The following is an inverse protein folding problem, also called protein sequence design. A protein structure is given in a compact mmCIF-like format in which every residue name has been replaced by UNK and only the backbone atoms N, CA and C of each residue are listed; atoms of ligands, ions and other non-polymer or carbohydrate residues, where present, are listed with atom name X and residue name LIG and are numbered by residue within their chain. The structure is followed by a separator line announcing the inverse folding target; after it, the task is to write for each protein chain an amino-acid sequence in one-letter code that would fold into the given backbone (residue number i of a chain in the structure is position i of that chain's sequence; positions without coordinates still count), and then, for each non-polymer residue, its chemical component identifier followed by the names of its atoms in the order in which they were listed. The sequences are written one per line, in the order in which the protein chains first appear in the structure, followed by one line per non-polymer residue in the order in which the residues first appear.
data_IF_233428306105
#
_entry.id   IF_233428306105
#
_cell.length_a   1.000
_cell.length_b   1.000
_cell.length_c   1.000
_cell.angle_alpha   90.00
_cell.angle_beta   90.00
_cell.angle_gamma   90.00
#
_symmetry.space_group_name_H-M   'P 1'
#
loop_
_entity.id
_entity.type
_entity.pdbx_description
1 polymer ?
#
# COMPACT_ATOMS: atom_id res chain seq x y z
N UNK A 1 -24.91 -1.19 -4.34
CA UNK A 1 -24.69 -1.17 -2.85
C UNK A 1 -25.91 -0.58 -2.42
N UNK A 2 -26.11 0.73 -2.55
CA UNK A 2 -27.28 1.59 -1.75
C UNK A 2 -29.12 0.87 -2.00
N UNK A 3 -29.21 0.13 -2.76
CA UNK A 3 -30.18 -0.99 -2.92
C UNK A 3 -30.18 -1.95 -1.87
N UNK A 4 -29.00 -2.24 -1.64
CA UNK A 4 -28.95 -3.42 -0.55
C UNK A 4 -29.01 -2.64 0.94
N UNK A 5 -28.71 -1.34 1.19
CA UNK A 5 -28.48 -1.05 2.47
C UNK A 5 -30.47 -0.41 2.53
N UNK A 6 -30.90 -0.17 1.87
CA UNK A 6 -31.91 0.30 1.90
C UNK A 6 -32.99 -0.86 2.31
N UNK A 7 -32.59 -1.70 1.65
CA UNK A 7 -33.71 -3.13 1.46
C UNK A 7 -33.52 -3.84 2.72
N UNK A 8 -31.90 -3.58 3.32
CA UNK A 8 -31.40 -4.15 5.07
C UNK A 8 -31.62 -3.66 6.01
N UNK A 9 -31.75 -2.11 5.82
CA UNK A 9 -31.63 -1.26 7.03
C UNK A 9 -30.48 -1.56 7.76
N UNK A 10 -29.28 -2.11 7.57
CA UNK A 10 -28.34 -2.06 8.55
C UNK A 10 -28.16 -0.83 9.47
N UNK A 11 -27.91 -1.19 10.94
CA UNK A 11 -27.64 -0.64 12.29
C UNK A 11 -26.21 0.14 11.70
N UNK A 12 -25.40 -0.25 10.87
CA UNK A 12 -23.94 0.50 10.46
C UNK A 12 -23.34 0.10 9.67
N UNK A 13 -22.69 0.42 8.33
CA UNK A 13 -22.26 0.61 7.41
C UNK A 13 -20.74 0.64 7.49
N UNK A 14 -20.09 0.15 6.56
CA UNK A 14 -18.44 0.92 6.28
C UNK A 14 -18.11 0.28 5.02
N UNK A 15 -17.76 1.81 4.13
CA UNK A 15 -17.55 1.62 2.68
C UNK A 15 -16.24 1.80 2.56
N UNK A 16 -15.70 1.49 1.69
CA UNK A 16 -14.31 1.77 1.12
C UNK A 16 -14.24 2.76 -0.14
N UNK A 17 -13.02 3.42 -0.68
CA UNK A 17 -13.00 4.10 -1.98
C UNK A 17 -11.83 4.39 -1.80
N UNK A 18 -11.00 4.86 -3.49
CA UNK A 18 -9.99 5.46 -3.49
C UNK A 18 -10.20 6.96 -2.96
N UNK A 19 -8.60 7.73 -3.02
CA UNK A 19 -8.56 8.66 -1.87
C UNK A 19 -8.97 10.39 -2.39
N UNK A 20 -8.90 9.70 -3.81
CA UNK A 20 -9.52 11.08 -5.22
C UNK A 20 -11.24 11.10 -4.92
N UNK A 21 -11.77 9.97 -4.30
CA UNK A 21 -13.08 10.08 -4.71
C UNK A 21 -13.98 11.59 -4.42
N UNK A 22 -13.15 12.30 -3.69
CA UNK A 22 -13.95 14.20 -3.47
C UNK A 22 -13.73 14.78 -4.85
N UNK A 23 -12.53 14.43 -5.50
CA UNK A 23 -11.82 15.46 -6.64
C UNK A 23 -12.67 14.56 -7.65
N UNK A 24 -13.14 13.05 -8.14
CA UNK A 24 -13.59 12.43 -9.02
C UNK A 24 -15.02 13.65 -9.42
N UNK A 25 -14.92 13.59 -11.17
CA UNK A 25 -15.87 14.33 -12.03
C UNK A 25 -16.42 15.46 -11.15
N UNK A 26 -15.07 16.47 -10.95
CA UNK A 26 -15.26 17.70 -10.34
C UNK A 26 -16.30 17.89 -8.83
N UNK A 27 -16.74 16.61 -7.98
CA UNK A 27 -16.76 16.27 -6.57
C UNK A 27 -18.45 15.81 -7.12
N UNK A 28 -18.76 15.32 -8.48
CA UNK A 28 -19.79 15.50 -8.14
C UNK A 28 -20.77 13.45 -7.90
N UNK A 29 -19.35 12.89 -7.87
CA UNK A 29 -19.53 11.72 -7.33
C UNK A 29 -19.84 11.49 -5.76
N UNK A 30 -18.93 12.69 -5.07
CA UNK A 30 -18.46 11.94 -3.64
C UNK A 30 -19.83 12.99 -3.16
N UNK A 31 -20.21 14.25 -4.04
CA UNK A 31 -22.11 15.07 -3.82
C UNK A 31 -23.09 14.15 -3.44
N UNK A 32 -23.44 13.31 -4.63
CA UNK A 32 -24.40 12.41 -5.08
C UNK A 32 -24.37 11.19 -3.88
N UNK A 33 -23.10 10.45 -3.46
CA UNK A 33 -23.14 9.37 -2.70
C UNK A 33 -23.41 10.32 -1.04
N UNK A 34 -22.98 11.08 -0.72
CA UNK A 34 -23.39 11.41 0.55
C UNK A 34 -24.64 12.09 0.82
N UNK A 35 -25.36 12.41 -0.44
CA UNK A 35 -26.43 12.93 -0.72
C UNK A 35 -27.12 11.62 -0.84
N UNK A 36 -27.41 10.70 -1.31
CA UNK A 36 -28.01 9.02 -1.55
C UNK A 36 -28.06 8.44 0.14
N UNK A 37 -26.53 8.50 0.45
CA UNK A 37 -26.70 8.37 2.11
C UNK A 37 -27.50 9.14 2.82
N UNK A 38 -27.40 10.39 3.24
CA UNK A 38 -28.67 11.15 3.86
C UNK A 38 -30.13 10.62 3.73
N UNK A 39 -29.91 10.99 2.36
CA UNK A 39 -31.64 10.54 1.83
C UNK A 39 -32.26 8.79 2.72
N UNK A 40 -31.09 7.98 2.40
CA UNK A 40 -31.37 6.71 2.93
C UNK A 40 -31.71 6.86 4.78
N UNK A 41 -31.37 8.21 5.36
CA UNK A 41 -31.50 7.98 7.07
C UNK A 41 -30.22 7.32 7.94
N UNK A 42 -29.00 8.22 6.85
CA UNK A 42 -27.50 7.30 7.76
C UNK A 42 -26.78 8.87 7.65
N UNK A 43 -26.21 9.11 9.30
CA UNK A 43 -25.53 9.92 9.20
C UNK A 43 -24.12 9.01 9.37
N UNK A 44 -23.40 9.84 8.43
CA UNK A 44 -21.71 9.47 8.12
C UNK A 44 -20.99 10.46 8.83
N UNK A 45 -20.10 9.43 9.81
CA UNK A 45 -19.09 10.12 10.55
C UNK A 45 -18.04 11.20 9.91
N UNK A 46 -17.65 11.86 10.30
CA UNK A 46 -17.17 13.55 9.77
C UNK A 46 -17.43 13.99 8.86
N UNK A 47 -18.94 14.10 8.12
CA UNK A 47 -19.58 14.15 6.85
C UNK A 47 -19.04 15.94 6.29
N UNK A 48 -18.97 16.82 7.06
CA UNK A 48 -19.01 18.11 7.06
C UNK A 48 -17.41 18.25 7.19
N UNK A 49 -16.74 17.51 7.52
CA UNK A 49 -15.29 17.69 7.51
C UNK A 49 -14.74 17.23 6.42
N UNK A 50 -14.69 18.06 5.30
CA UNK A 50 -13.58 17.65 3.71
C UNK A 50 -12.87 18.24 3.44
N UNK A 51 -11.80 18.85 4.51
CA UNK A 51 -11.07 19.70 4.16
C UNK A 51 -9.50 18.56 3.77
N UNK A 52 -8.21 19.72 4.23
CA UNK A 52 -6.80 19.10 3.32
C UNK A 52 -6.39 17.71 4.27
N UNK A 53 -7.05 17.55 5.65
CA UNK A 53 -6.67 16.89 6.97
C UNK A 53 -8.51 16.32 7.10
N UNK A 54 -8.96 15.61 6.26
CA UNK A 54 -9.78 15.03 6.22
C UNK A 54 -9.72 13.66 6.67
N UNK A 55 -10.47 13.33 7.92
CA UNK A 55 -10.29 12.59 8.84
C UNK A 55 -11.04 11.03 8.26
N UNK A 56 -11.81 11.34 7.29
CA UNK A 56 -12.37 10.10 6.13
C UNK A 56 -10.99 9.44 5.43
N UNK A 57 -10.26 10.13 5.08
CA UNK A 57 -8.93 9.80 4.30
C UNK A 57 -7.98 8.88 5.59
N UNK A 58 -7.71 7.47 5.60
CA UNK A 58 -6.90 6.50 6.21
C UNK A 58 -5.90 6.19 5.63
N UNK A 59 -4.72 6.45 5.98
CA UNK A 59 -3.25 6.07 5.06
C UNK A 59 -3.01 4.98 5.93
N UNK A 60 -2.87 3.67 5.07
CA UNK A 60 -2.25 2.33 5.96
C UNK A 60 -1.00 2.49 6.51
N UNK A 61 0.16 3.72 5.95
CA UNK A 61 1.11 3.86 6.32
C UNK A 61 1.51 3.51 8.09
N UNK A 62 0.38 4.13 8.64
CA UNK A 62 -0.01 3.89 10.11
C UNK A 62 0.20 2.69 10.83
N UNK A 63 -0.55 1.39 9.87
CA UNK A 63 -0.48 0.08 10.54
C UNK A 63 0.97 -0.59 9.12
N UNK A 64 0.86 -0.76 8.47
CA UNK A 64 1.96 -1.67 7.98
C UNK A 64 3.16 -0.36 7.22
N UNK A 65 4.17 -0.67 6.39
CA UNK A 65 5.06 0.22 6.21
C UNK A 65 4.89 0.36 4.57
N UNK A 66 3.82 0.55 4.22
CA UNK A 66 2.94 0.98 2.91
C UNK A 66 2.10 2.43 2.74
N UNK A 67 2.51 3.78 1.77
CA UNK A 67 1.50 4.25 1.96
C UNK A 67 0.06 3.68 0.89
N UNK A 68 -0.78 3.59 1.38
CA UNK A 68 -2.06 3.11 0.51
C UNK A 68 -3.10 4.27 1.70
N UNK A 69 -3.22 5.18 0.94
CA UNK A 69 -4.62 6.19 1.49
C UNK A 69 -6.11 5.82 0.84
N UNK A 70 -6.89 5.46 1.53
CA UNK A 70 -8.54 5.34 0.99
C UNK A 70 -9.65 6.13 2.00
N UNK A 71 -10.24 6.34 1.26
CA UNK A 71 -11.52 7.31 2.33
C UNK A 71 -12.38 6.32 2.82
N UNK A 72 -12.88 6.37 4.07
CA UNK A 72 -13.54 5.79 4.36
C UNK A 72 -14.32 5.95 5.20
N UNK A 73 -16.00 5.79 4.59
CA UNK A 73 -17.63 6.02 5.06
C UNK A 73 -18.27 5.29 5.87
N UNK A 74 -17.91 5.54 7.07
CA UNK A 74 -19.00 4.75 8.45
C UNK A 74 -20.19 5.67 8.53
N UNK A 75 -21.12 4.26 8.28
CA UNK A 75 -22.58 5.34 8.00
C UNK A 75 -23.31 4.47 9.39
N UNK A 76 -24.19 5.28 10.42
CA UNK A 76 -25.02 4.40 11.26
C UNK A 76 -26.33 5.25 11.01
N UNK A 77 -27.04 4.33 11.08
CA UNK A 77 -28.98 4.68 11.34
C UNK A 77 -29.26 5.69 12.04
N UNK A 78 -30.06 7.00 11.50
CA UNK A 78 -30.21 7.71 12.67
C UNK A 78 -31.26 7.76 13.33
N UNK A 79 -32.14 6.93 13.05
CA UNK A 79 -33.05 6.46 13.83
C UNK A 79 -32.82 5.56 15.36
N UNK A 80 -31.56 4.69 15.19
CA UNK A 80 -30.78 4.31 16.60
C UNK A 80 -29.90 5.40 17.27
N UNK A 81 -30.00 6.61 16.75
CA UNK A 81 -28.74 7.62 17.59
C UNK A 81 -27.38 6.50 18.05
N UNK A 82 -26.90 6.08 17.16
CA UNK A 82 -25.69 5.47 18.19
C UNK A 82 -24.34 6.04 17.39
N UNK A 83 -24.66 7.02 16.57
CA UNK A 83 -23.36 8.10 16.55
C UNK A 83 -22.78 8.53 17.35
N UNK A 84 -23.36 9.27 18.29
CA UNK A 84 -22.90 10.12 19.39
C UNK A 84 -22.04 11.10 19.31
N UNK A 85 -20.43 11.18 19.69
CA UNK A 85 -19.55 11.33 19.42
C UNK A 85 -18.63 10.34 18.39
N UNK A 86 -18.63 9.37 18.04
CA UNK A 86 -17.97 8.84 17.19
C UNK A 86 -17.01 9.74 15.96
N UNK A 87 -15.82 9.24 15.84
CA UNK A 87 -15.35 10.65 14.63
C UNK A 87 -13.99 9.77 14.76
N UNK A 88 -13.78 9.36 12.80
CA UNK A 88 -12.57 8.87 12.64
C UNK A 88 -10.93 9.45 13.13
N UNK A 89 -11.31 10.90 13.62
CA UNK A 89 -10.19 11.31 14.09
C UNK A 89 -9.27 10.40 14.99
N UNK A 90 -10.59 9.34 15.65
CA UNK A 90 -9.52 8.49 16.84
C UNK A 90 -8.99 7.50 16.44
N UNK A 91 -9.06 7.08 15.11
CA UNK A 91 -8.04 6.08 14.34
C UNK A 91 -6.73 5.74 15.23
N UNK A 92 -6.46 7.10 15.34
CA UNK A 92 -4.77 7.21 16.22
C UNK A 92 -4.55 6.17 17.04
N UNK A 93 -5.69 6.43 18.17
CA UNK A 93 -6.03 5.46 19.27
C UNK A 93 -5.61 3.92 19.14
N UNK A 94 -5.87 3.17 17.48
CA UNK A 94 -6.21 2.42 17.43
C UNK A 94 -4.31 2.01 16.57
N UNK A 95 -3.57 2.61 16.18
CA UNK A 95 -2.12 2.43 15.93
C UNK A 95 -1.69 1.62 16.87
N UNK A 96 -0.89 0.92 15.97
CA UNK A 96 0.17 -0.05 17.16
C UNK A 96 1.25 0.22 18.13
N UNK A 97 1.60 0.35 18.47
CA UNK A 97 2.89 1.15 19.66
C UNK A 97 4.28 1.07 19.10
N UNK A 98 4.34 -0.44 18.56
CA UNK A 98 5.51 -0.38 17.44
C UNK A 98 4.80 -1.26 15.83
N UNK A 99 5.57 -0.32 14.85
CA UNK A 99 4.80 -0.55 14.10
C UNK A 99 5.75 -1.47 12.68
N UNK A 100 4.98 -2.55 12.14
CA UNK A 100 6.35 -3.38 11.91
C UNK A 100 7.19 -2.64 10.89
N UNK A 101 8.29 -3.65 10.54
CA UNK A 101 9.18 -2.69 9.32
C UNK A 101 9.36 -3.89 8.41
N UNK A 102 9.54 -2.91 7.12
CA UNK A 102 9.58 -4.04 5.84
C UNK A 102 10.40 -5.16 5.80
N UNK A 103 11.45 -5.01 6.47
CA UNK A 103 12.40 -5.65 6.59
C UNK A 103 11.84 -7.22 7.61
N UNK A 104 11.12 -6.58 8.48
CA UNK A 104 10.03 -7.83 8.59
C UNK A 104 9.25 -8.81 8.76
N UNK A 105 8.45 -8.26 7.39
CA UNK A 105 7.60 -8.67 6.39
C UNK A 105 8.36 -9.46 5.06
N UNK A 106 9.75 -9.74 5.19
CA UNK A 106 10.16 -10.12 4.11
C UNK A 106 10.60 -11.78 4.68
N UNK A 107 10.47 -12.85 3.81
CA UNK A 107 10.63 -14.02 3.99
C UNK A 107 12.31 -14.14 3.95
N UNK A 108 13.07 -15.03 4.25
CA UNK A 108 14.63 -15.18 4.57
C UNK A 108 14.92 -16.20 3.35
N UNK A 109 14.02 -16.94 3.03
CA UNK A 109 13.97 -17.97 1.77
C UNK A 109 12.97 -17.82 0.46
N UNK A 110 13.42 -17.23 -1.09
CA UNK A 110 12.71 -16.72 -1.79
C UNK A 110 12.84 -17.73 -3.32
N UNK A 111 11.99 -18.20 -3.70
CA UNK A 111 12.37 -18.80 -4.96
C UNK A 111 12.84 -17.80 -6.15
N UNK A 112 13.92 -17.98 -6.84
CA UNK A 112 14.41 -17.23 -8.24
C UNK A 112 13.53 -17.06 -9.13
N UNK A 113 12.27 -17.67 -9.12
CA UNK A 113 10.96 -17.11 -10.03
C UNK A 113 10.47 -15.78 -9.77
N UNK A 114 10.93 -15.54 -8.41
CA UNK A 114 10.69 -13.30 -7.86
C UNK A 114 11.68 -12.85 -8.63
N UNK A 115 12.71 -12.97 -8.68
CA UNK A 115 13.84 -12.39 -9.62
C UNK A 115 13.80 -11.69 -10.66
N UNK A 116 13.73 -10.31 -11.12
CA UNK A 116 13.20 -9.56 -11.79
C UNK A 116 14.52 -10.03 -13.23
N UNK A 117 13.76 -10.64 -14.01
CA UNK A 117 14.40 -10.68 -15.68
C UNK A 117 15.31 -9.90 -15.99
N UNK A 118 16.57 -10.43 -16.65
CA UNK A 118 17.72 -9.15 -17.29
C UNK A 118 17.11 -7.91 -18.63
N UNK A 119 15.65 -8.45 -18.80
CA UNK A 119 15.35 -7.67 -19.77
C UNK A 119 14.47 -6.74 -18.67
N UNK A 120 13.92 -7.16 -17.81
CA UNK A 120 12.63 -6.25 -17.12
C UNK A 120 13.48 -5.32 -16.02
N UNK A 121 14.82 -5.70 -15.62
CA UNK A 121 15.42 -5.04 -14.81
C UNK A 121 15.73 -3.96 -15.35
N UNK A 122 16.59 -3.97 -17.03
CA UNK A 122 17.14 -2.73 -18.09
C UNK A 122 16.11 -1.81 -18.02
N UNK A 123 14.84 -2.24 -18.60
CA UNK A 123 14.07 -1.49 -18.54
C UNK A 123 13.45 -0.40 -17.67
N UNK A 124 13.23 -0.94 -16.07
CA UNK A 124 12.71 -0.43 -14.77
C UNK A 124 14.30 0.45 -14.02
N UNK A 125 15.07 0.17 -14.88
CA UNK A 125 16.35 0.71 -14.17
C UNK A 125 15.93 2.34 -15.57
N UNK A 126 16.38 1.94 -16.56
CA UNK A 126 16.20 3.41 -17.51
C UNK A 126 14.91 4.28 -17.35
N UNK A 127 13.69 3.46 -17.05
CA UNK A 127 12.60 4.17 -16.54
C UNK A 127 13.07 5.29 -15.10
N UNK A 128 13.46 4.49 -14.20
CA UNK A 128 13.73 5.42 -13.54
C UNK A 128 14.87 5.92 -13.19
N UNK A 129 15.58 6.61 -13.98
CA UNK A 129 16.61 7.06 -14.63
C UNK A 129 15.61 8.43 -14.94
N UNK A 130 14.73 8.02 -15.90
CA UNK A 130 14.13 9.04 -17.09
C UNK A 130 13.09 10.10 -15.48
N UNK A 131 12.86 9.38 -14.98
CA UNK A 131 11.88 10.11 -13.73
C UNK A 131 12.57 10.74 -13.16
N UNK A 132 13.80 10.51 -12.70
CA UNK A 132 14.76 11.25 -11.87
C UNK A 132 15.27 12.68 -12.68
N UNK A 133 15.71 12.51 -13.82
CA UNK A 133 15.81 13.88 -14.75
C UNK A 133 14.81 14.34 -14.59
N UNK A 134 13.62 14.28 -14.50
CA UNK A 134 12.25 14.91 -14.56
C UNK A 134 11.92 15.67 -13.26
N UNK A 135 12.89 15.03 -12.06
CA UNK A 135 12.31 15.94 -10.64
C UNK A 135 10.93 15.06 -9.88
N UNK A 136 10.57 14.02 -10.75
CA UNK A 136 9.45 13.22 -10.02
C UNK A 136 9.70 11.89 -9.00
N UNK A 137 10.96 11.45 -9.03
CA UNK A 137 11.13 10.06 -8.27
C UNK A 137 10.25 9.95 -6.86
N UNK A 138 9.41 8.52 -6.79
CA UNK A 138 8.93 8.09 -5.39
C UNK A 138 8.52 6.77 -5.97
N UNK A 139 9.09 5.94 -4.81
CA UNK A 139 8.46 4.36 -5.03
C UNK A 139 9.52 3.26 -5.72
N UNK A 140 9.97 3.77 -7.00
CA UNK A 140 11.11 2.67 -8.05
C UNK A 140 12.50 3.20 -7.12
N UNK A 141 12.91 4.01 -6.87
CA UNK A 141 14.41 4.60 -6.35
C UNK A 141 14.42 3.60 -5.29
N UNK A 142 13.47 3.27 -4.47
CA UNK A 142 13.87 2.50 -3.20
C UNK A 142 13.83 0.85 -3.53
N UNK A 143 12.75 0.61 -4.75
CA UNK A 143 12.74 -0.27 -5.26
C UNK A 143 13.78 -1.11 -6.01
N UNK A 144 14.43 0.00 -6.59
CA UNK A 144 15.69 -0.25 -7.30
C UNK A 144 16.88 -0.62 -6.21
N UNK A 145 16.94 0.27 -5.37
CA UNK A 145 18.13 0.03 -4.42
C UNK A 145 17.57 -1.13 -3.58
N UNK A 146 16.79 -1.29 -2.53
CA UNK A 146 16.51 -2.86 -2.05
C UNK A 146 17.26 -4.33 -2.52
N UNK A 147 16.20 -4.01 -3.70
CA UNK A 147 16.61 -5.42 -4.90
C UNK A 147 17.98 -5.22 -5.60
N UNK A 148 18.71 -4.21 -6.02
CA UNK A 148 20.10 -3.63 -6.09
C UNK A 148 20.96 -4.70 -5.00
N UNK A 149 20.59 -4.30 -3.40
CA UNK A 149 21.82 -4.41 -2.46
C UNK A 149 21.46 -5.97 -2.04
N UNK A 150 19.84 -6.93 -2.55
CA UNK A 150 19.82 -8.56 -2.26
C UNK A 150 20.77 -9.14 -3.79
N UNK A 151 20.46 -8.93 -5.18
CA UNK A 151 21.19 -9.28 -6.04
C UNK A 151 22.55 -9.11 -5.62
N UNK A 152 22.87 -8.14 -5.06
CA UNK A 152 24.71 -8.00 -5.16
C UNK A 152 25.05 -9.42 -4.09
N UNK A 153 23.98 -10.17 -2.87
CA UNK A 153 24.67 -11.07 -1.63
C UNK A 153 24.07 -12.49 -3.45
N UNK A 154 23.22 -12.51 -3.83
CA UNK A 154 22.35 -13.05 -4.34
C UNK A 154 23.90 -13.93 -5.84
N UNK A 155 24.74 -12.63 -6.35
CA UNK A 155 25.25 -12.81 -6.94
C UNK A 155 26.78 -13.12 -6.50
N UNK A 156 26.93 -12.29 -5.59
CA UNK A 156 28.47 -12.15 -4.57
C UNK A 156 28.39 -14.18 -4.09
N UNK A 157 26.99 -14.71 -3.54
CA UNK A 157 27.23 -16.02 -3.25
C UNK A 157 27.32 -17.07 -4.45
N UNK A 158 26.72 -16.61 -5.50
CA UNK A 158 26.98 -17.88 -6.70
C UNK A 158 28.46 -17.13 -7.21
N UNK A 159 28.63 -16.06 -7.10
CA UNK A 159 30.32 -16.10 -7.52
C UNK A 159 31.53 -16.60 -6.83
N UNK A 160 31.34 -16.72 -5.44
CA UNK A 160 31.78 -17.21 -4.28
C UNK A 160 31.76 -18.66 -4.39
N UNK A 161 30.48 -19.43 -5.05
CA UNK A 161 30.22 -20.76 -5.24
C UNK A 161 31.42 -20.90 -6.39
N UNK A 162 30.84 -20.37 -7.10
CA UNK A 162 31.83 -20.34 -8.75
C UNK A 162 33.45 -20.23 -8.59
N UNK A 163 33.79 -19.23 -7.57
CA UNK A 163 35.82 -19.56 -7.33
C UNK A 163 35.90 -20.60 -6.32
N UNK A 164 35.28 -21.42 -5.23
CA UNK A 164 35.28 -22.91 -4.68
C UNK A 164 35.22 -24.15 -5.69
N UNK A 165 34.93 -23.86 -6.80
CA UNK A 165 34.48 -24.86 -8.21
C UNK A 165 35.71 -24.75 -8.98
N UNK A 166 36.06 -23.26 -9.23
CA UNK A 166 37.33 -23.44 -10.02
C UNK A 166 38.90 -23.51 -9.43
N UNK A 167 38.87 -23.78 -8.06
CA UNK A 167 40.41 -24.18 -7.45
C UNK A 167 40.19 -25.74 -6.81
N UNK A 168 39.02 -26.62 -7.12
CA UNK A 168 39.09 -28.08 -7.27
C UNK A 168 39.51 -28.10 -8.65
N UNK A 169 39.48 -27.75 -9.59
CA UNK A 169 39.74 -28.41 -11.11
C UNK A 169 40.81 -27.89 -11.31
N UNK A 170 41.90 -27.53 -10.48
CA UNK A 170 43.38 -27.08 -11.26
C UNK A 170 44.47 -28.04 -9.94
N UNK A 171 44.30 -29.23 -9.33
CA UNK A 171 44.94 -30.34 -8.26
C UNK A 171 44.94 -31.50 -8.52
N UNK A 172 44.70 -31.91 -10.17
CA UNK A 172 44.91 -33.85 -10.73
C UNK A 172 45.07 -33.26 -12.11
N UNK A 173 46.34 -33.20 -12.31
CA UNK A 173 46.83 -34.36 -13.49
C UNK A 173 48.29 -33.86 -13.39
N UNK A 174 49.02 -34.53 -13.42
CA UNK A 174 50.65 -34.66 -14.12
C UNK A 174 51.44 -34.70 -12.56
N UNK A 175 52.15 -35.94 -12.55
CA UNK A 175 53.21 -36.54 -12.45
C UNK A 175 53.26 -38.11 -12.20
N UNK A 176 54.00 -38.81 -13.96
CA UNK A 176 54.20 -40.21 -13.73
C UNK A 176 56.22 -40.17 -13.19
#
# INVERSE_FOLDING_TARGET
MVRIIDARRPAMFVLENVKNLKSHDKGKTFRIIMQTLDELGYDVADAEDNGPDDPKIIDGKHFLPQHRERIVLVGFRRDLNLKADFTLRDISKCFPAQRVTLAQLLDPMVEAKYILTPVLWKYLYRYAKKHQARGTASVMEWFIRTIAKRHAYAVCSLLQRWRGNFNRSRLGYGHG
#
